data_IF_853138391242
#
_entry.id   IF_853138391242
#
_cell.length_a   1.000
_cell.length_b   1.000
_cell.length_c   1.000
_cell.angle_alpha   90.00
_cell.angle_beta   90.00
_cell.angle_gamma   90.00
#
_symmetry.space_group_name_H-M   'P 1'
#
loop_
_entity.id
_entity.type
_entity.pdbx_description
1 polymer ?
#
# COMPACT_ATOMS: atom_id res chain seq x y z
N UNK A 1 -30.65 -23.66 -4.85
CA UNK A 1 -30.41 -23.00 -3.71
C UNK A 1 -29.22 -21.84 -3.33
N UNK A 2 -28.96 -21.12 -3.48
CA UNK A 2 -27.56 -20.48 -3.00
C UNK A 2 -27.35 -20.13 -1.66
N UNK A 3 -26.47 -20.99 -1.03
CA UNK A 3 -26.48 -21.43 0.53
C UNK A 3 -25.49 -20.02 0.73
N UNK A 4 -26.32 -19.09 1.10
CA UNK A 4 -25.48 -17.89 1.89
C UNK A 4 -24.95 -18.49 3.14
N UNK A 5 -23.74 -18.10 3.23
CA UNK A 5 -22.55 -18.08 4.53
C UNK A 5 -22.16 -17.17 5.13
N UNK A 6 -23.13 -16.89 6.56
CA UNK A 6 -22.34 -16.09 7.54
C UNK A 6 -20.61 -16.14 7.57
N UNK A 7 -20.17 -15.16 7.45
CA UNK A 7 -18.40 -15.05 7.59
C UNK A 7 -18.02 -13.84 7.93
N UNK A 8 -16.81 -14.51 9.22
CA UNK A 8 -16.18 -13.48 9.53
C UNK A 8 -14.50 -13.09 9.58
N UNK A 9 -14.59 -12.27 9.08
CA UNK A 9 -13.02 -11.99 8.28
C UNK A 9 -12.37 -10.44 8.96
N UNK A 10 -11.10 -10.95 9.00
CA UNK A 10 -10.79 -9.15 8.91
C UNK A 10 -10.15 -8.86 7.68
N UNK A 11 -10.43 -7.61 7.59
CA UNK A 11 -10.23 -6.92 6.58
C UNK A 11 -9.85 -5.38 6.63
N UNK A 12 -9.60 -4.87 5.47
CA UNK A 12 -9.49 -3.08 5.70
C UNK A 12 -9.84 -2.67 4.10
N UNK A 13 -10.93 -1.58 4.43
CA UNK A 13 -11.62 -1.00 3.12
C UNK A 13 -10.48 -0.30 2.46
N UNK A 14 -9.84 -0.54 1.20
CA UNK A 14 -9.59 0.22 -0.17
C UNK A 14 -9.86 0.86 -0.20
N UNK A 15 -11.20 1.00 -1.02
CA UNK A 15 -12.25 2.07 -1.84
C UNK A 15 -13.68 1.93 -1.32
N UNK A 16 -14.47 3.00 -1.48
CA UNK A 16 -16.24 2.83 -1.22
C UNK A 16 -16.45 3.79 -2.54
N UNK A 17 -17.75 2.81 -3.12
CA UNK A 17 -18.31 3.97 -4.42
C UNK A 17 -20.04 4.02 -3.62
N UNK A 18 -20.47 4.86 -4.20
CA UNK A 18 -22.09 4.94 -3.74
C UNK A 18 -22.69 4.25 -4.46
N UNK A 19 -23.85 4.05 -3.85
CA UNK A 19 -24.66 3.02 -4.70
C UNK A 19 -26.07 3.03 -4.11
N UNK A 20 -26.77 3.49 -4.96
CA UNK A 20 -28.21 3.88 -4.93
C UNK A 20 -28.33 4.94 -3.80
N UNK A 21 -29.42 5.19 -3.42
CA UNK A 21 -29.93 6.60 -2.42
C UNK A 21 -28.77 6.62 -1.28
N UNK A 22 -28.77 5.44 -0.60
CA UNK A 22 -28.47 5.26 1.18
C UNK A 22 -27.29 4.12 0.97
N UNK A 23 -26.73 3.42 0.51
CA UNK A 23 -26.13 2.49 0.31
C UNK A 23 -24.71 2.87 -0.39
N UNK A 24 -23.53 1.71 0.14
CA UNK A 24 -22.00 2.01 -0.59
C UNK A 24 -21.71 0.42 -1.58
N UNK A 25 -20.99 0.39 -2.09
CA UNK A 25 -20.25 -0.59 -2.40
C UNK A 25 -18.67 -0.52 -1.61
N UNK A 26 -18.44 -1.28 -1.01
CA UNK A 26 -16.80 -1.34 -0.08
C UNK A 26 -16.00 -2.58 -0.72
N UNK A 27 -14.90 -1.97 -1.52
CA UNK A 27 -13.63 -2.89 -1.35
C UNK A 27 -12.84 -3.06 -0.42
N UNK A 28 -13.05 -4.09 -0.05
CA UNK A 28 -12.21 -4.80 1.15
C UNK A 28 -11.36 -5.95 0.91
N UNK A 29 -10.03 -5.65 0.95
CA UNK A 29 -9.19 -6.15 1.60
C UNK A 29 -8.77 -7.40 2.75
N UNK A 30 -9.27 -8.61 2.45
CA UNK A 30 -9.15 -9.58 3.33
C UNK A 30 -8.70 -10.30 3.22
N UNK A 31 -7.99 -11.33 4.45
CA UNK A 31 -6.82 -12.21 5.00
C UNK A 31 -7.07 -13.50 4.08
N UNK A 32 -8.69 -13.91 4.17
CA UNK A 32 -8.70 -15.15 3.78
C UNK A 32 -9.80 -15.35 2.19
N UNK A 33 -10.17 -13.92 1.72
CA UNK A 33 -11.02 -13.90 0.54
C UNK A 33 -10.14 -12.93 -0.45
N UNK A 34 -8.91 -11.99 0.14
CA UNK A 34 -8.86 -11.31 -1.24
C UNK A 34 -9.23 -10.04 -1.14
N UNK A 35 -9.52 -9.08 -2.47
CA UNK A 35 -9.81 -8.43 -2.55
C UNK A 35 -11.41 -9.06 -3.16
N UNK A 36 -12.43 -7.97 -1.90
CA UNK A 36 -13.95 -8.72 -2.08
C UNK A 36 -14.98 -7.25 -2.55
N UNK A 37 -15.82 -7.28 -3.48
CA UNK A 37 -16.93 -6.27 -3.27
C UNK A 37 -17.87 -6.50 -2.22
N UNK A 38 -18.37 -5.70 -1.03
CA UNK A 38 -19.31 -5.67 -0.46
C UNK A 38 -20.15 -4.55 0.11
N UNK A 39 -21.52 -5.22 -0.26
CA UNK A 39 -22.89 -3.98 -0.26
C UNK A 39 -22.87 -3.46 1.16
N UNK A 40 -22.87 -2.41 1.83
CA UNK A 40 -23.49 -1.58 2.76
C UNK A 40 -24.30 -1.24 2.74
N UNK A 41 -25.97 -1.82 3.20
CA UNK A 41 -27.08 -1.43 2.45
C UNK A 41 -27.25 -0.52 3.61
N UNK A 42 -28.09 0.64 3.41
CA UNK A 42 -28.38 1.67 4.13
C UNK A 42 -27.78 2.47 4.97
N UNK A 43 -26.04 2.21 4.52
CA UNK A 43 -25.31 3.25 5.50
C UNK A 43 -24.75 4.19 5.35
N UNK A 44 -25.49 5.10 4.02
CA UNK A 44 -25.49 6.56 4.40
C UNK A 44 -26.88 6.94 5.63
N UNK A 45 -27.60 6.14 5.92
CA UNK A 45 -28.76 6.76 6.38
C UNK A 45 -28.19 7.43 7.85
N UNK A 46 -28.47 8.36 8.36
CA UNK A 46 -28.14 9.24 9.48
C UNK A 46 -28.52 8.26 11.03
N UNK A 47 -29.31 7.15 10.86
CA UNK A 47 -29.79 6.24 11.77
C UNK A 47 -28.71 4.99 11.26
N UNK A 48 -28.07 4.87 10.70
CA UNK A 48 -27.84 3.44 10.68
C UNK A 48 -25.97 3.33 11.36
N UNK A 49 -26.69 2.24 11.75
CA UNK A 49 -24.90 1.66 12.97
C UNK A 49 -23.92 1.44 11.75
N UNK A 50 -24.03 1.21 10.18
CA UNK A 50 -22.85 0.99 9.30
C UNK A 50 -22.38 2.27 9.10
N UNK A 51 -22.78 3.62 9.24
CA UNK A 51 -22.24 4.51 8.81
C UNK A 51 -21.29 5.27 8.93
N UNK A 52 -20.56 5.04 10.25
CA UNK A 52 -18.90 5.35 10.94
C UNK A 52 -18.23 4.06 10.35
N UNK A 53 -18.51 3.45 9.94
CA UNK A 53 -18.06 2.27 9.60
C UNK A 53 -17.15 1.79 8.14
N UNK A 54 -18.87 2.18 7.22
CA UNK A 54 -18.49 2.06 6.30
C UNK A 54 -17.54 3.20 5.28
N UNK A 55 -16.07 3.17 5.66
CA UNK A 55 -15.17 4.15 4.97
C UNK A 55 -14.19 3.67 4.79
N UNK A 56 -13.20 4.21 3.82
CA UNK A 56 -11.97 4.05 3.42
C UNK A 56 -10.95 3.54 4.62
N UNK A 57 -10.08 3.73 4.60
CA UNK A 57 -9.33 2.95 6.04
C UNK A 57 -9.97 2.76 7.39
N UNK A 58 -10.82 1.98 7.19
CA UNK A 58 -11.29 1.43 8.28
C UNK A 58 -10.98 -0.53 8.13
N UNK A 59 -9.89 -0.84 9.25
CA UNK A 59 -9.84 -2.57 9.60
C UNK A 59 -10.29 -2.63 10.54
N UNK A 60 -10.99 -4.09 10.28
CA UNK A 60 -12.26 -4.14 11.22
C UNK A 60 -12.08 -5.61 10.84
N UNK A 61 -13.11 -6.27 11.98
CA UNK A 61 -13.74 -7.82 11.60
C UNK A 61 -14.95 -7.13 10.94
N UNK A 62 -14.94 -7.76 9.40
CA UNK A 62 -16.12 -7.70 9.01
C UNK A 62 -17.38 -8.99 8.78
N UNK A 63 -18.19 -8.64 9.23
CA UNK A 63 -19.31 -10.17 9.33
C UNK A 63 -20.62 -10.15 8.09
N UNK A 64 -20.89 -10.30 7.18
CA UNK A 64 -21.12 -10.50 6.27
C UNK A 64 -21.75 -11.41 5.32
N UNK A 65 -22.88 -11.55 4.88
CA UNK A 65 -23.51 -13.00 4.03
C UNK A 65 -22.53 -13.00 2.93
N UNK A 66 -21.90 -14.22 2.38
CA UNK A 66 -20.92 -14.20 1.49
C UNK A 66 -21.69 -14.68 0.56
N UNK A 67 -21.27 -14.46 -0.68
CA UNK A 67 -21.84 -14.96 -2.24
C UNK A 67 -20.29 -15.16 -3.25
N UNK A 68 -20.70 -16.09 -3.45
CA UNK A 68 -19.19 -16.57 -4.40
C UNK A 68 -18.98 -15.89 -5.40
N UNK A 69 -20.41 -15.77 -6.19
CA UNK A 69 -20.87 -15.51 -7.56
C UNK A 69 -21.49 -14.11 -7.38
N UNK A 70 -21.23 -13.00 -7.05
CA UNK A 70 -22.03 -11.71 -6.61
C UNK A 70 -21.13 -10.82 -5.57
N UNK A 71 -22.61 -9.61 -5.60
CA UNK A 71 -21.91 -8.91 -4.06
C UNK A 71 -22.54 -9.18 -3.12
N UNK A 72 -21.58 -9.64 -1.87
CA UNK A 72 -21.84 -9.92 -0.59
C UNK A 72 -22.47 -8.74 0.14
N UNK A 73 -22.95 -9.28 0.97
CA UNK A 73 -23.97 -8.24 2.20
C UNK A 73 -23.70 -7.93 3.35
N UNK A 74 -22.71 -7.10 3.95
CA UNK A 74 -22.54 -6.66 5.66
C UNK A 74 -23.18 -6.27 6.57
N UNK A 75 -23.24 -6.74 7.11
CA UNK A 75 -23.84 -7.37 8.75
C UNK A 75 -23.73 -6.22 9.79
N UNK A 76 -22.56 -6.25 9.89
CA UNK A 76 -21.69 -5.26 10.73
C UNK A 76 -20.18 -5.28 10.99
N UNK A 77 -19.39 -4.25 11.11
CA UNK A 77 -18.07 -4.52 11.04
C UNK A 77 -17.75 -4.14 12.58
N UNK A 78 -16.96 -5.03 13.51
CA UNK A 78 -15.96 -5.01 14.78
C UNK A 78 -14.75 -4.12 14.23
N UNK A 79 -14.38 -3.07 14.94
CA UNK A 79 -13.32 -1.82 14.66
C UNK A 79 -12.14 -2.31 15.27
N UNK A 80 -11.29 -2.45 14.56
CA UNK A 80 -9.49 -3.40 15.28
C UNK A 80 -9.57 -1.92 15.18
N UNK A 81 -9.01 -0.72 14.02
CA UNK A 81 -8.38 0.33 13.94
C UNK A 81 -9.26 1.30 12.91
N UNK A 82 -9.34 2.34 13.46
CA UNK A 82 -10.10 3.51 12.48
C UNK A 82 -8.73 4.65 12.28
N UNK A 83 -7.83 4.50 12.57
CA UNK A 83 -6.24 5.19 12.27
C UNK A 83 -7.06 6.85 12.36
N UNK A 84 -6.99 6.75 13.27
CA UNK A 84 -8.08 8.55 14.16
C UNK A 84 -6.69 9.31 14.05
N UNK A 85 -5.53 9.25 14.12
CA UNK A 85 -4.51 10.45 14.06
C UNK A 85 -4.43 10.66 12.20
N UNK A 86 -4.34 9.40 11.20
CA UNK A 86 -4.31 9.76 9.86
C UNK A 86 -5.44 10.64 9.67
N UNK A 87 -6.62 10.20 10.17
CA UNK A 87 -7.89 10.73 9.71
C UNK A 87 -7.58 12.34 10.37
N UNK A 88 -7.06 12.73 10.98
CA UNK A 88 -7.02 14.44 11.51
C UNK A 88 -6.12 15.27 10.89
N UNK A 89 -5.13 14.21 10.36
CA UNK A 89 -3.66 15.26 9.86
C UNK A 89 -3.64 14.69 8.38
N UNK A 90 -4.10 15.81 7.12
CA UNK A 90 -4.35 16.01 5.76
C UNK A 90 -3.31 15.64 5.35
N UNK A 91 -2.23 16.11 5.37
CA UNK A 91 -0.91 15.30 4.75
C UNK A 91 -1.21 13.52 4.91
N UNK A 92 -0.98 13.09 6.59
CA UNK A 92 -1.14 11.69 6.49
C UNK A 92 -2.57 11.08 5.27
N UNK A 93 -3.47 11.64 5.42
CA UNK A 93 -4.42 11.44 4.97
C UNK A 93 -4.46 11.09 3.49
N UNK A 94 -3.71 11.83 3.02
CA UNK A 94 -3.57 11.78 1.78
C UNK A 94 -2.42 10.73 0.81
N UNK A 95 -1.19 10.48 1.93
CA UNK A 95 -0.35 9.55 1.92
C UNK A 95 -1.21 8.16 2.12
N UNK A 96 -1.92 8.15 2.79
CA UNK A 96 -2.14 6.55 3.46
C UNK A 96 -3.90 6.44 2.19
N UNK A 97 -4.18 7.50 1.66
CA UNK A 97 -4.97 7.16 0.24
C UNK A 97 -4.18 6.56 -0.57
N UNK A 98 -3.17 7.47 -1.13
CA UNK A 98 -2.40 6.95 -2.35
C UNK A 98 -2.14 4.80 -1.56
N UNK A 99 -1.59 4.96 -0.70
CA UNK A 99 -0.96 3.47 -0.34
C UNK A 99 -2.45 2.81 -0.30
N UNK A 100 -3.43 2.61 -0.35
CA UNK A 100 -4.25 2.16 -0.55
C UNK A 100 -4.96 2.47 -1.92
N UNK A 101 -5.17 3.52 -3.03
CA UNK A 101 -4.82 2.81 -4.44
C UNK A 101 -4.03 2.43 -4.65
N UNK A 102 -3.00 2.24 -4.60
CA UNK A 102 -1.77 1.80 -4.99
C UNK A 102 -1.94 0.33 -4.81
N UNK A 103 -2.09 0.03 -3.14
CA UNK A 103 -2.60 -1.52 -3.01
C UNK A 103 -3.57 -2.04 -3.58
N UNK A 104 -4.75 -1.35 -4.05
CA UNK A 104 -5.94 -2.00 -5.13
C UNK A 104 -5.01 -2.46 -6.18
N UNK A 105 -4.20 -1.76 -6.60
CA UNK A 105 -3.38 -2.31 -8.43
C UNK A 105 -3.18 -3.18 -8.00
N UNK A 106 -2.37 -3.60 -6.71
CA UNK A 106 -1.15 -4.20 -6.88
C UNK A 106 -2.06 -5.97 -6.40
N UNK A 107 -2.77 -6.04 -5.19
CA UNK A 107 -3.39 -6.80 -4.81
C UNK A 107 -4.14 -7.80 -5.98
N UNK A 108 -4.88 -7.08 -7.10
CA UNK A 108 -5.28 -7.54 -8.44
C UNK A 108 -4.39 -8.64 -8.94
N UNK A 109 -2.93 -8.42 -9.03
CA UNK A 109 -2.00 -9.11 -9.93
C UNK A 109 -1.23 -10.53 -8.63
N UNK A 110 -2.04 -9.86 -7.09
CA UNK A 110 -0.74 -11.20 -6.18
C UNK A 110 -1.24 -11.86 -5.32
N UNK A 111 -1.02 -12.68 -4.12
CA UNK A 111 -1.55 -13.15 -3.21
C UNK A 111 -1.70 -12.11 -2.10
N UNK A 112 -3.21 -12.17 -1.65
CA UNK A 112 -3.57 -10.98 -1.11
C UNK A 112 -3.44 -11.24 0.23
N UNK A 113 -2.91 -12.16 1.15
CA UNK A 113 -2.25 -12.03 2.46
C UNK A 113 -1.26 -11.30 3.06
N UNK A 114 -0.24 -11.41 1.98
CA UNK A 114 1.21 -10.81 2.15
C UNK A 114 1.17 -9.54 2.17
N UNK A 115 0.46 -9.44 0.74
CA UNK A 115 -0.14 -7.50 0.83
C UNK A 115 -0.76 -6.88 1.84
N UNK A 116 -1.68 -7.28 2.17
CA UNK A 116 -2.37 -6.64 3.45
C UNK A 116 -1.46 -6.47 4.77
N UNK A 117 -0.60 -7.54 5.00
CA UNK A 117 -0.06 -7.52 5.73
C UNK A 117 0.95 -6.38 6.06
N UNK A 118 1.44 -6.53 5.03
CA UNK A 118 2.53 -5.17 4.47
C UNK A 118 1.54 -3.58 4.73
N UNK A 119 0.21 -3.70 3.78
CA UNK A 119 -0.52 -2.61 3.97
C UNK A 119 -0.97 -2.17 5.78
N UNK A 120 -1.15 -3.10 6.32
CA UNK A 120 -1.80 -2.66 7.70
C UNK A 120 -0.14 -2.62 8.53
N UNK A 121 1.00 -2.83 8.42
CA UNK A 121 2.18 -2.21 8.67
C UNK A 121 2.78 -1.03 8.75
N UNK A 122 2.02 -0.54 7.01
CA UNK A 122 2.39 0.77 6.70
C UNK A 122 1.79 1.63 7.17
N UNK A 123 0.31 1.71 7.47
CA UNK A 123 -0.50 2.65 7.97
C UNK A 123 -0.39 2.64 9.76
N UNK A 124 0.03 1.44 10.56
CA UNK A 124 0.52 1.61 11.74
C UNK A 124 1.29 2.50 12.28
N UNK A 125 2.39 2.32 11.40
CA UNK A 125 3.62 3.25 11.03
C UNK A 125 3.36 4.51 10.97
N UNK A 126 2.42 5.17 10.24
CA UNK A 126 2.02 6.15 9.84
C UNK A 126 1.51 6.57 11.06
N UNK A 127 0.45 5.59 11.74
CA UNK A 127 -0.89 6.01 12.46
C UNK A 127 0.20 6.58 13.81
N UNK A 128 1.21 5.95 14.38
CA UNK A 128 2.48 5.63 15.37
C UNK A 128 3.62 7.29 15.17
N UNK A 129 2.97 7.63 14.21
CA UNK A 129 3.91 9.11 13.95
C UNK A 129 5.15 9.55 13.30
N UNK A 130 5.60 7.76 12.45
CA UNK A 130 6.69 7.92 11.75
C UNK A 130 6.82 8.26 10.30
N UNK A 131 8.03 9.22 9.98
CA UNK A 131 7.51 10.54 7.98
C UNK A 131 6.69 9.18 7.38
N UNK A 132 5.78 9.83 7.35
CA UNK A 132 4.82 9.24 5.84
C UNK A 132 5.20 8.73 4.30
N UNK A 133 6.16 10.00 4.41
CA UNK A 133 7.10 9.75 2.74
C UNK A 133 7.55 8.74 2.80
N UNK A 134 8.88 8.85 4.07
CA UNK A 134 9.39 7.54 4.28
C UNK A 134 9.22 6.40 3.95
N UNK A 135 7.58 5.87 4.85
CA UNK A 135 6.91 4.73 5.02
C UNK A 135 6.43 4.47 3.82
N UNK A 136 5.83 5.81 2.88
CA UNK A 136 5.24 5.58 1.61
C UNK A 136 6.59 5.13 0.49
N UNK A 137 7.41 5.40 0.59
CA UNK A 137 8.72 5.05 -0.17
C UNK A 137 9.25 3.70 -0.50
N UNK A 138 8.69 3.18 1.36
CA UNK A 138 9.42 1.90 1.41
C UNK A 138 8.26 1.05 1.00
N UNK A 139 6.70 0.93 1.25
CA UNK A 139 5.61 0.24 0.56
C UNK A 139 5.70 0.48 -1.05
N UNK A 140 6.23 1.36 -1.41
CA UNK A 140 6.04 1.32 -3.36
C UNK A 140 7.24 0.58 -3.83
N UNK A 141 8.28 0.22 -2.97
CA UNK A 141 9.34 -0.46 -3.35
C UNK A 141 9.11 -1.80 -3.00
N UNK A 142 8.64 -1.79 -2.22
CA UNK A 142 7.91 -3.72 -1.58
C UNK A 142 6.81 -4.22 -2.67
N UNK A 143 5.67 -2.94 -3.17
CA UNK A 143 5.37 -3.54 -3.97
C UNK A 143 5.66 -4.03 -5.81
N UNK A 144 6.60 -3.21 -6.11
CA UNK A 144 7.20 -3.54 -7.12
C UNK A 144 7.55 -5.13 -6.99
N UNK A 145 8.11 -5.66 -6.26
CA UNK A 145 8.39 -7.30 -5.86
C UNK A 145 6.85 -7.95 -6.40
N UNK A 146 6.05 -7.73 -5.57
CA UNK A 146 4.82 -8.54 -5.66
C UNK A 146 4.21 -8.00 -7.34
N UNK A 147 4.42 -7.08 -7.70
CA UNK A 147 4.18 -6.51 -9.01
C UNK A 147 5.17 -7.20 -10.23
N UNK A 148 6.22 -8.43 -9.30
CA UNK A 148 7.38 -8.69 -10.54
C UNK A 148 8.64 -8.09 -11.36
N UNK A 149 8.45 -6.65 -10.94
CA UNK A 149 9.06 -5.61 -12.04
C UNK A 149 9.91 -5.06 -10.66
N UNK A 150 10.69 -5.85 -9.44
CA UNK A 150 11.46 -4.77 -8.84
C UNK A 150 12.81 -4.75 -9.29
N UNK A 151 13.09 -3.31 -9.25
CA UNK A 151 14.07 -2.85 -9.12
C UNK A 151 15.93 -3.99 -9.14
N UNK A 152 17.16 -4.07 -9.67
CA UNK A 152 18.06 -4.91 -9.36
C UNK A 152 18.70 -3.22 -8.54
N UNK A 153 18.98 -3.42 -6.80
CA UNK A 153 19.83 -3.39 -5.84
C UNK A 153 20.56 -3.95 -5.06
N UNK A 154 21.20 -4.86 -6.00
CA UNK A 154 22.13 -5.78 -5.41
C UNK A 154 23.32 -5.76 -6.29
N UNK A 155 23.39 -4.75 -7.15
CA UNK A 155 24.65 -4.71 -8.24
C UNK A 155 24.32 -3.68 -9.80
N UNK A 156 25.27 -3.06 -10.10
CA UNK A 156 25.22 -2.51 -10.97
C UNK A 156 24.38 -3.08 -12.19
N UNK A 157 22.96 -3.02 -13.17
CA UNK A 157 22.81 -3.15 -14.11
C UNK A 157 22.84 -3.89 -15.02
N UNK A 158 23.89 -2.77 -15.47
CA UNK A 158 24.80 -3.33 -16.88
C UNK A 158 25.73 -3.97 -16.40
N UNK A 159 26.67 -4.24 -16.05
CA UNK A 159 27.66 -4.79 -15.59
C UNK A 159 27.99 -6.37 -14.85
N UNK A 160 27.17 -5.88 -13.69
CA UNK A 160 26.98 -6.86 -12.37
C UNK A 160 28.15 -6.19 -11.13
N UNK A 161 28.43 -5.74 -11.47
CA UNK A 161 29.45 -5.17 -10.43
C UNK A 161 29.08 -4.17 -9.11
N UNK A 162 29.22 -5.13 -8.19
CA UNK A 162 28.90 -5.04 -6.52
C UNK A 162 29.51 -4.23 -5.95
N UNK A 163 30.63 -3.28 -6.23
CA UNK A 163 31.32 -2.52 -5.84
C UNK A 163 31.07 -0.78 -6.70
N UNK A 164 31.61 0.30 -6.34
CA UNK A 164 31.39 1.50 -6.62
C UNK A 164 30.38 1.84 -7.43
N UNK A 165 28.95 1.40 -6.58
CA UNK A 165 27.70 2.01 -7.38
C UNK A 165 27.55 3.51 -6.62
N UNK A 166 27.47 4.30 -7.73
CA UNK A 166 27.33 5.64 -7.54
C UNK A 166 26.08 6.08 -8.81
N UNK A 167 25.19 5.40 -8.89
CA UNK A 167 24.14 5.52 -9.79
C UNK A 167 22.95 4.99 -9.44
N UNK A 168 21.59 5.73 -9.43
CA UNK A 168 20.46 4.78 -9.37
C UNK A 168 19.61 5.68 -10.85
N UNK A 169 19.42 4.60 -11.89
CA UNK A 169 19.01 4.51 -13.17
C UNK A 169 17.35 3.85 -13.05
N UNK A 170 16.04 4.31 -13.24
CA UNK A 170 14.61 3.82 -13.57
C UNK A 170 14.72 3.41 -15.04
N UNK A 171 15.55 4.18 -15.62
CA UNK A 171 15.12 3.75 -17.11
C UNK A 171 16.42 2.47 -17.63
N UNK A 172 17.71 1.75 -16.97
CA UNK A 172 18.03 0.75 -16.52
C UNK A 172 17.57 -0.27 -15.58
N UNK A 173 16.85 0.12 -14.82
CA UNK A 173 15.55 -0.60 -14.06
C UNK A 173 16.92 -0.87 -12.70
N UNK A 174 17.46 0.19 -11.95
CA UNK A 174 18.25 0.27 -10.69
C UNK A 174 19.63 0.50 -10.74
N UNK A 175 20.67 -0.05 -10.02
CA UNK A 175 21.41 0.55 -9.51
C UNK A 175 22.81 0.38 -10.96
N UNK A 176 23.65 1.87 -11.11
CA UNK A 176 24.72 1.67 -11.95
C UNK A 176 25.76 2.01 -11.48
N UNK A 177 27.09 1.27 -11.89
CA UNK A 177 28.33 1.96 -11.36
C UNK A 177 29.22 3.13 -11.66
N UNK A 178 30.40 3.09 -11.27
CA UNK A 178 30.83 4.49 -11.75
C UNK A 178 31.25 3.89 -13.34
N UNK A 179 31.70 3.09 -13.84
CA UNK A 179 31.96 2.66 -14.97
C UNK A 179 30.98 2.58 -16.08
N UNK A 180 29.70 2.52 -15.95
CA UNK A 180 28.45 2.32 -16.24
C UNK A 180 27.56 3.61 -16.59
N UNK A 181 28.39 4.78 -15.22
CA UNK A 181 27.31 5.49 -15.31
C UNK A 181 27.53 6.43 -16.57
N UNK A 182 26.27 6.94 -16.73
CA UNK A 182 25.98 8.03 -18.02
C UNK A 182 25.28 9.45 -18.25
N UNK A 183 25.69 9.83 -16.24
CA UNK A 183 25.09 11.45 -15.74
C UNK A 183 23.42 11.10 -15.87
N UNK A 184 23.21 10.07 -15.51
CA UNK A 184 21.41 10.16 -16.14
C UNK A 184 20.79 9.49 -14.88
N UNK A 185 19.67 9.76 -14.33
CA UNK A 185 19.17 9.35 -13.21
C UNK A 185 19.82 9.88 -12.05
N UNK A 186 19.39 8.78 -10.82
CA UNK A 186 19.41 9.94 -9.21
C UNK A 186 21.34 9.20 -8.67
N UNK A 187 22.01 10.26 -8.40
CA UNK A 187 23.30 10.30 -7.77
C UNK A 187 23.38 10.48 -6.53
N UNK A 188 22.86 10.69 -5.79
CA UNK A 188 22.49 10.97 -4.04
C UNK A 188 23.45 9.07 -3.76
N UNK A 189 24.68 9.57 -2.63
CA UNK A 189 24.90 8.43 -2.21
C UNK A 189 24.13 8.00 -0.85
N UNK A 190 23.03 8.67 -0.33
CA UNK A 190 22.43 8.55 0.41
C UNK A 190 20.93 7.88 0.06
N UNK A 191 20.42 8.68 -0.86
CA UNK A 191 19.18 8.03 -1.55
C UNK A 191 19.84 6.51 -2.47
N UNK A 192 21.05 6.07 -2.71
CA UNK A 192 21.64 4.94 -2.99
C UNK A 192 21.40 4.00 -1.82
N UNK A 193 21.98 4.41 -0.47
CA UNK A 193 22.30 3.65 0.96
C UNK A 193 21.14 3.54 1.13
N UNK A 194 19.91 4.28 0.94
CA UNK A 194 18.47 3.83 1.75
C UNK A 194 17.81 3.22 1.13
N UNK A 195 17.56 3.17 -0.48
CA UNK A 195 16.58 2.53 -1.18
C UNK A 195 17.48 1.03 -1.19
N UNK A 196 17.92 0.86 -0.84
CA UNK A 196 18.89 -0.38 -0.50
C UNK A 196 18.37 -1.27 0.75
N UNK A 197 18.88 -0.13 1.91
CA UNK A 197 18.11 -0.30 3.19
C UNK A 197 16.61 -1.08 2.91
N UNK A 198 16.25 0.27 2.51
CA UNK A 198 14.47 0.21 1.91
C UNK A 198 13.84 -1.46 1.40
N UNK A 199 14.38 -1.64 0.57
CA UNK A 199 14.65 -3.34 0.07
C UNK A 199 14.66 -4.64 1.11
N UNK A 200 15.93 -4.57 1.59
CA UNK A 200 15.93 -5.32 2.67
C UNK A 200 15.14 -5.54 3.83
N UNK A 201 14.73 -4.33 4.51
CA UNK A 201 13.97 -4.27 5.86
C UNK A 201 12.44 -4.61 6.11
N UNK A 202 11.84 -5.37 7.26
CA UNK A 202 10.73 -5.61 7.30
C UNK A 202 10.22 -4.51 8.08
N UNK A 203 9.33 -3.79 7.39
CA UNK A 203 8.57 -3.05 7.84
C UNK A 203 7.90 -3.22 9.34
N UNK A 204 7.30 -3.81 9.59
CA UNK A 204 6.87 -4.41 10.74
C UNK A 204 7.68 -4.16 11.91
N UNK A 205 9.53 -4.02 11.57
CA UNK A 205 10.28 -3.67 12.89
C UNK A 205 11.11 -1.99 13.05
N UNK A 206 10.17 -1.49 12.15
CA UNK A 206 10.56 -0.03 12.22
C UNK A 206 10.28 0.56 13.65
N UNK A 207 10.98 0.93 14.00
CA UNK A 207 10.94 1.45 15.50
C UNK A 207 10.88 2.95 15.21
N UNK A 208 12.25 3.62 14.57
CA UNK A 208 12.23 4.75 14.14
C UNK A 208 13.36 5.14 12.57
N UNK A 209 12.75 5.67 11.89
CA UNK A 209 13.82 5.93 10.59
C UNK A 209 13.81 7.43 10.62
N UNK A 210 14.40 8.07 9.86
CA UNK A 210 14.82 9.70 10.55
C UNK A 210 15.24 9.80 8.72
N UNK A 211 14.88 10.31 7.96
CA UNK A 211 16.00 10.66 6.42
C UNK A 211 14.81 12.28 5.88
N UNK A 212 16.19 12.86 5.71
CA UNK A 212 16.03 14.34 5.17
C UNK A 212 15.04 14.38 3.89
N UNK A 213 13.70 15.33 3.88
CA UNK A 213 13.16 15.53 2.62
C UNK A 213 13.95 15.76 1.29
N UNK A 214 14.68 16.24 1.35
CA UNK A 214 15.34 16.07 -0.34
C UNK A 214 15.64 14.79 -0.35
N UNK A 215 16.19 13.66 0.31
CA UNK A 215 16.26 12.39 0.17
C UNK A 215 15.61 11.37 -0.12
N UNK A 216 14.34 11.77 0.78
CA UNK A 216 13.08 11.41 0.54
C UNK A 216 12.41 11.72 -1.45
N UNK A 217 12.47 13.05 -1.36
CA UNK A 217 11.88 13.23 -2.39
C UNK A 217 12.90 12.64 -3.77
N UNK A 218 14.06 12.29 -3.93
CA UNK A 218 14.36 12.12 -4.61
C UNK A 218 14.52 10.65 -4.74
N UNK A 219 13.91 9.82 -3.77
CA UNK A 219 13.54 7.98 -3.94
C UNK A 219 12.59 8.21 -4.47
N UNK A 220 11.73 9.17 -4.16
CA UNK A 220 10.25 9.21 -4.20
C UNK A 220 10.11 9.69 -5.88
N UNK A 221 10.92 10.30 -6.53
CA UNK A 221 10.67 10.76 -8.33
C UNK A 221 11.27 9.33 -8.79
N UNK A 222 12.67 8.74 -8.04
CA UNK A 222 12.84 7.83 -8.77
C UNK A 222 11.81 6.65 -9.13
N UNK A 223 11.34 6.02 -7.67
CA UNK A 223 9.74 5.21 -8.06
C UNK A 223 8.95 5.68 -8.63
N UNK A 224 8.73 7.06 -8.74
CA UNK A 224 7.23 7.57 -10.14
C UNK A 224 8.18 7.01 -10.73
N UNK A 225 9.04 7.73 -11.51
CA UNK A 225 9.51 7.41 -12.66
C UNK A 225 9.61 5.59 -13.22
N UNK A 226 10.31 4.58 -11.89
CA UNK A 226 10.07 3.26 -12.87
C UNK A 226 8.78 2.76 -12.81
N UNK A 227 8.08 3.01 -11.77
CA UNK A 227 6.51 2.68 -11.77
C UNK A 227 6.06 3.31 -13.39
N UNK A 228 6.00 4.62 -13.85
CA UNK A 228 5.40 5.00 -15.08
C UNK A 228 6.05 4.00 -16.10
N UNK A 229 7.25 3.44 -15.78
CA UNK A 229 7.80 3.10 -16.72
C UNK A 229 7.81 0.94 -16.77
N UNK A 230 7.20 0.55 -15.63
CA UNK A 230 7.34 -0.39 -15.45
C UNK A 230 6.05 -1.35 -15.29
N UNK A 231 5.07 -0.79 -14.77
CA UNK A 231 3.59 -0.87 -14.68
C UNK A 231 2.97 -0.45 -15.54
#
# INVERSE_FOLDING_TARGET
MIRMKIVDVKGIILSEVNYSDSSKILNVLTEEYGLISILSKGCRNLKSKLRGTSRKLLYGTFHFYYRENGVSTISSIDVINAYPKIMTDLASLCYASFILDLTYQVVRQSEAKEIMSLLINALDKIEQGLNKETITNIIQLKYLTYLGVEPILDGCVSCGDKTNIVGLDATLGGFVCANCYQNRGYNSSKAIKLIRMYSLLDISKITKIEVADETNLEIYKFLEEYYDRYT
#
